data_IF_017200103525
#
_entry.id   IF_017200103525
#
_cell.length_a   1.000
_cell.length_b   1.000
_cell.length_c   1.000
_cell.angle_alpha   90.00
_cell.angle_beta   90.00
_cell.angle_gamma   90.00
#
_symmetry.space_group_name_H-M   'P 1'
#
loop_
_entity.id
_entity.type
_entity.pdbx_description
1 polymer ?
#
# COMPACT_ATOMS: atom_id res chain seq x y z
N UNK A 1 10.81 60.46 -9.10
CA UNK A 1 11.21 59.53 -9.91
C UNK A 1 11.31 57.77 -9.31
N UNK A 2 10.04 57.45 -9.77
CA UNK A 2 9.12 56.26 -8.62
C UNK A 2 10.03 54.93 -8.86
N UNK A 3 9.68 54.53 -7.55
CA UNK A 3 9.86 53.03 -6.41
C UNK A 3 9.46 52.32 -7.78
N UNK A 4 10.75 51.53 -8.25
CA UNK A 4 10.32 50.02 -8.92
C UNK A 4 10.78 49.16 -8.15
N UNK A 5 10.80 49.10 -6.76
CA UNK A 5 11.32 47.86 -5.78
C UNK A 5 10.02 47.13 -5.35
N UNK A 6 9.40 46.78 -6.15
CA UNK A 6 8.17 45.78 -6.11
C UNK A 6 7.49 44.90 -7.04
N UNK A 7 8.44 43.79 -7.68
CA UNK A 7 6.88 42.60 -7.70
C UNK A 7 7.88 41.59 -7.56
N UNK A 8 8.91 41.40 -7.14
CA UNK A 8 9.87 40.23 -7.16
C UNK A 8 9.81 39.26 -5.92
N UNK A 9 9.12 39.72 -4.85
CA UNK A 9 8.95 39.64 -3.63
C UNK A 9 7.85 38.45 -3.56
N UNK A 10 6.63 39.05 -4.70
CA UNK A 10 5.45 38.24 -4.10
C UNK A 10 5.58 37.04 -5.01
N UNK A 11 6.01 37.27 -6.22
CA UNK A 11 6.59 35.84 -7.01
C UNK A 11 7.29 34.70 -6.10
N UNK A 12 8.53 34.92 -5.39
CA UNK A 12 8.92 34.00 -4.75
C UNK A 12 8.35 33.42 -3.60
N UNK A 13 7.51 33.74 -2.69
CA UNK A 13 6.49 33.61 -1.73
C UNK A 13 5.39 32.69 -2.18
N UNK A 14 4.31 33.35 -3.46
CA UNK A 14 3.58 31.58 -4.30
C UNK A 14 4.33 30.66 -4.56
N UNK A 15 5.54 30.11 -4.85
CA UNK A 15 6.58 29.25 -5.26
C UNK A 15 6.24 28.72 -3.80
N UNK A 16 7.18 29.14 -2.90
CA UNK A 16 7.40 28.47 -1.55
C UNK A 16 5.79 27.66 -0.93
N UNK A 17 5.00 28.82 -0.98
CA UNK A 17 3.55 28.39 -0.46
C UNK A 17 3.03 26.95 -1.39
N UNK A 18 3.27 27.41 -2.77
CA UNK A 18 2.71 25.79 -3.40
C UNK A 18 3.50 24.83 -3.00
N UNK A 19 4.78 24.86 -2.73
CA UNK A 19 5.79 23.88 -3.18
C UNK A 19 5.79 23.30 -1.45
N UNK A 20 5.20 24.24 -0.10
CA UNK A 20 4.91 23.38 1.33
C UNK A 20 3.23 22.68 0.96
N UNK A 21 2.43 23.46 0.42
CA UNK A 21 1.10 22.54 0.30
C UNK A 21 1.41 21.30 -0.81
N UNK A 22 1.85 21.17 -1.48
CA UNK A 22 2.42 20.02 -2.61
C UNK A 22 3.09 19.22 -1.70
N UNK A 23 3.97 19.58 -0.95
CA UNK A 23 5.23 18.59 0.80
C UNK A 23 3.91 18.19 1.60
N UNK A 24 3.18 19.23 1.97
CA UNK A 24 2.01 18.36 3.14
C UNK A 24 0.97 17.57 2.56
N UNK A 25 0.94 17.73 1.17
CA UNK A 25 -0.20 16.99 0.77
C UNK A 25 0.34 15.33 0.14
N UNK A 26 1.85 15.10 -0.01
CA UNK A 26 2.52 14.16 -0.03
C UNK A 26 2.69 13.65 1.22
N UNK A 27 2.98 14.33 2.98
CA UNK A 27 2.93 13.57 3.91
C UNK A 27 1.78 13.49 4.30
N UNK A 28 0.15 13.70 3.98
CA UNK A 28 -0.82 13.52 4.19
C UNK A 28 -1.41 12.16 3.58
N UNK A 29 -0.48 11.70 2.09
CA UNK A 29 -0.85 10.26 1.77
C UNK A 29 -1.38 9.14 3.04
N UNK A 30 -2.62 8.55 3.11
CA UNK A 30 -2.81 7.40 3.95
C UNK A 30 -1.33 6.09 3.56
N UNK A 31 -0.90 5.67 4.66
CA UNK A 31 -0.12 5.07 4.98
C UNK A 31 -0.28 3.52 4.20
N UNK A 32 -0.15 3.19 3.37
CA UNK A 32 -0.58 1.82 2.60
C UNK A 32 1.11 0.93 2.72
N UNK A 33 0.44 0.18 3.67
CA UNK A 33 1.59 -0.75 4.22
C UNK A 33 1.21 -2.20 4.15
N UNK A 34 2.32 -2.74 3.21
CA UNK A 34 1.93 -4.46 2.53
C UNK A 34 2.24 -5.28 3.81
N UNK A 35 0.98 -6.26 4.26
CA UNK A 35 1.20 -6.59 5.31
C UNK A 35 1.20 -8.42 4.79
N UNK A 36 0.45 -9.31 3.84
CA UNK A 36 0.64 -10.39 3.25
C UNK A 36 0.73 -10.88 1.74
N UNK A 37 2.00 -11.08 0.72
CA UNK A 37 1.83 -11.78 -0.01
C UNK A 37 1.38 -13.11 -0.35
N UNK A 38 1.24 -13.48 -1.62
CA UNK A 38 1.17 -15.08 -2.20
C UNK A 38 0.07 -15.65 -2.84
N UNK A 39 0.14 -16.59 -2.82
CA UNK A 39 -0.99 -17.63 -2.98
C UNK A 39 -1.95 -18.08 -1.91
N UNK A 40 -3.23 -17.56 -2.03
CA UNK A 40 -3.99 -18.73 -0.96
C UNK A 40 -4.56 -19.74 -1.67
N UNK A 41 -5.48 -20.71 -0.05
CA UNK A 41 -6.07 -21.59 -0.74
C UNK A 41 -6.79 -21.44 -1.89
N UNK A 42 -6.89 -22.78 -2.50
CA UNK A 42 -7.84 -23.24 -3.68
C UNK A 42 -7.51 -22.02 -4.28
N UNK A 43 -6.61 -21.02 -4.76
CA UNK A 43 -6.24 -20.30 -5.37
C UNK A 43 -4.49 -20.12 -6.42
N UNK A 44 -5.09 -20.29 -7.92
CA UNK A 44 -3.76 -20.18 -9.03
C UNK A 44 -3.24 -18.61 -8.94
N UNK A 45 -3.99 -17.74 -8.63
CA UNK A 45 -3.71 -16.04 -8.43
C UNK A 45 -2.72 -15.55 -7.62
N UNK A 46 -1.74 -14.25 -7.57
CA UNK A 46 -1.10 -14.01 -6.58
C UNK A 46 -1.82 -12.97 -5.93
N UNK A 47 -1.95 -13.15 -4.65
CA UNK A 47 -2.81 -11.88 -3.45
C UNK A 47 -1.73 -10.80 -2.73
N UNK A 48 -2.01 -9.38 -2.87
CA UNK A 48 -1.26 -8.91 -1.64
C UNK A 48 -2.15 -8.27 -0.93
N UNK A 49 -2.18 -8.03 0.56
CA UNK A 49 -3.13 -7.60 1.28
C UNK A 49 -2.31 -6.12 1.72
N UNK A 50 -2.91 -5.32 1.62
CA UNK A 50 -2.40 -3.85 2.65
C UNK A 50 -3.77 -3.14 3.43
N UNK A 51 -2.94 -2.59 4.71
CA UNK A 51 -3.41 -1.75 5.10
C UNK A 51 -3.22 -0.61 5.35
N UNK A 52 -4.13 0.11 4.83
CA UNK A 52 -3.77 1.45 5.23
C UNK A 52 -4.35 2.06 6.67
N UNK A 53 -3.41 2.53 7.24
CA UNK A 53 -3.32 3.00 8.42
C UNK A 53 -4.27 3.76 9.55
N UNK A 54 -4.11 5.20 8.07
CA UNK A 54 -5.17 6.63 8.86
C UNK A 54 -6.46 6.15 7.89
N UNK A 55 -7.21 5.73 7.45
CA UNK A 55 -7.96 4.93 7.31
C UNK A 55 -8.91 3.80 7.67
N UNK A 56 -8.29 3.07 7.71
CA UNK A 56 -8.34 1.78 8.65
C UNK A 56 -8.49 0.09 7.79
N UNK A 57 -8.61 0.99 6.06
CA UNK A 57 -8.77 -0.10 5.32
C UNK A 57 -8.17 -0.73 4.89
N UNK A 58 -8.81 -2.11 4.75
CA UNK A 58 -7.37 -3.11 3.85
C UNK A 58 -8.16 -3.37 2.60
N UNK A 59 -7.08 -3.78 1.88
CA UNK A 59 -7.44 -3.99 0.51
C UNK A 59 -6.85 -5.61 0.36
N UNK A 60 -7.50 -6.12 -1.02
CA UNK A 60 -6.99 -6.99 -1.28
C UNK A 60 -6.80 -6.82 -2.57
N UNK A 61 -4.91 -7.27 -3.16
CA UNK A 61 -4.69 -6.24 -4.57
C UNK A 61 -4.90 -8.07 -5.28
N UNK A 62 -5.11 -8.58 -6.24
CA UNK A 62 -5.25 -10.05 -6.99
C UNK A 62 -4.30 -9.32 -8.12
N UNK A 63 -2.91 -9.90 -8.60
CA UNK A 63 -2.22 -9.74 -9.95
C UNK A 63 -3.40 -11.34 -10.58
N UNK A 64 -4.09 -10.52 -11.39
CA UNK A 64 -4.96 -11.13 -11.91
C UNK A 64 -4.38 -11.33 -13.67
N UNK A 65 -3.53 -9.49 -14.18
CA UNK A 65 -3.75 -9.35 -15.28
C UNK A 65 -1.90 -9.62 -15.69
N UNK A 66 -1.07 -9.64 -14.82
CA UNK A 66 0.13 -9.76 -15.54
C UNK A 66 1.44 -10.33 -14.59
N UNK A 67 0.59 -11.56 -13.46
CA UNK A 67 1.59 -12.21 -12.66
C UNK A 67 1.33 -14.05 -13.20
N UNK A 68 2.51 -14.62 -13.33
CA UNK A 68 2.71 -15.86 -13.62
C UNK A 68 1.65 -16.72 -12.56
N UNK A 69 0.71 -17.48 -13.04
CA UNK A 69 0.14 -18.41 -12.27
C UNK A 69 0.96 -19.01 -11.53
N UNK A 70 0.65 -19.52 -9.89
CA UNK A 70 0.97 -20.84 -9.00
C UNK A 70 1.42 -21.88 -9.54
N UNK A 71 3.39 -21.61 -9.40
CA UNK A 71 4.32 -22.74 -9.96
C UNK A 71 3.89 -23.93 -9.07
N UNK A 72 3.13 -24.88 -10.25
CA UNK A 72 3.26 -26.16 -9.78
C UNK A 72 3.99 -27.07 -8.89
N UNK A 73 5.33 -26.83 -8.71
CA UNK A 73 5.94 -27.25 -7.77
C UNK A 73 5.73 -26.74 -6.14
N UNK A 74 4.64 -25.57 -6.42
CA UNK A 74 4.81 -25.07 -4.95
C UNK A 74 3.86 -25.03 -3.88
N UNK A 75 3.43 -26.75 -4.25
CA UNK A 75 2.73 -27.06 -3.39
C UNK A 75 1.38 -27.79 -4.33
N UNK A 76 0.44 -28.22 -3.68
CA UNK A 76 -0.93 -28.00 -4.32
C UNK A 76 -1.91 -27.31 -4.00
N UNK A 77 -2.70 -26.87 -4.96
CA UNK A 77 -3.48 -26.00 -4.86
C UNK A 77 -4.87 -25.74 -3.45
N UNK A 78 -4.93 -26.39 -2.60
CA UNK A 78 -5.22 -26.53 -1.06
C UNK A 78 -4.50 -25.61 -0.37
N UNK A 79 -3.37 -25.40 -0.66
CA UNK A 79 -2.27 -25.22 0.54
C UNK A 79 -2.21 -23.91 0.36
N UNK A 80 -2.39 -22.99 1.62
CA UNK A 80 -2.09 -21.51 1.59
C UNK A 80 -0.82 -20.93 1.83
N UNK A 81 0.06 -20.66 0.71
CA UNK A 81 1.19 -20.29 0.55
C UNK A 81 1.53 -18.28 0.50
N UNK A 82 0.40 -17.97 1.39
CA UNK A 82 0.97 -16.56 1.95
C UNK A 82 1.86 -16.52 2.71
N UNK A 83 2.52 -15.19 2.74
CA UNK A 83 3.54 -15.04 3.69
C UNK A 83 3.74 -13.64 3.98
N UNK A 84 3.76 -13.33 5.41
CA UNK A 84 4.29 -12.14 5.96
C UNK A 84 4.96 -11.00 5.40
N UNK A 85 4.86 -9.71 4.98
CA UNK A 85 5.90 -9.45 4.31
C UNK A 85 6.79 -8.06 5.99
N UNK A 86 7.55 -8.53 5.93
CA UNK A 86 8.46 -8.24 7.20
C UNK A 86 9.39 -6.78 7.15
N UNK A 87 9.35 -6.28 5.41
CA UNK A 87 10.14 -5.43 5.12
C UNK A 87 9.38 -3.69 5.11
N UNK A 88 8.20 -4.41 5.02
CA UNK A 88 6.48 -3.33 5.42
C UNK A 88 7.34 -2.11 6.23
N UNK A 89 7.36 -2.55 6.99
CA UNK A 89 7.10 -1.85 8.66
C UNK A 89 6.06 -2.41 9.37
N UNK A 90 5.12 -3.41 8.84
CA UNK A 90 3.82 -3.81 9.08
C UNK A 90 4.04 -4.43 10.81
N UNK A 91 3.18 -4.42 11.72
CA UNK A 91 3.19 -4.97 13.12
C UNK A 91 2.41 -5.90 12.73
N UNK A 92 2.54 -6.99 14.32
CA UNK A 92 2.38 -7.86 14.68
C UNK A 92 0.88 -8.13 14.86
N UNK A 93 0.26 -6.96 14.98
CA UNK A 93 -1.29 -6.95 15.34
C UNK A 93 -1.73 -7.24 13.78
N UNK A 94 -1.32 -6.59 12.88
CA UNK A 94 -1.73 -6.25 11.43
C UNK A 94 -1.21 -7.49 10.78
N UNK A 95 -0.28 -8.10 10.95
CA UNK A 95 -0.28 -9.58 10.74
C UNK A 95 -1.53 -10.40 10.92
N UNK A 96 -1.83 -10.69 12.64
CA UNK A 96 -2.79 -11.46 13.04
C UNK A 96 -4.06 -10.80 12.23
N UNK A 97 -4.69 -9.39 12.08
CA UNK A 97 -5.75 -9.01 11.64
C UNK A 97 -5.62 -9.43 10.11
N UNK A 98 -4.78 -9.42 9.67
CA UNK A 98 -4.57 -9.69 7.81
C UNK A 98 -4.99 -11.43 7.80
N UNK A 99 -4.14 -12.30 8.59
CA UNK A 99 -4.70 -13.26 8.70
C UNK A 99 -5.50 -14.05 8.72
N UNK A 100 -6.67 -13.03 10.26
CA UNK A 100 -7.84 -13.35 10.47
C UNK A 100 -9.39 -13.08 9.02
N UNK A 101 -9.07 -11.80 8.65
CA UNK A 101 -9.33 -11.63 7.38
C UNK A 101 -9.12 -12.38 5.95
N UNK A 102 -7.92 -13.25 6.03
CA UNK A 102 -7.76 -13.94 4.98
C UNK A 102 -8.70 -15.51 5.28
N UNK A 103 -8.28 -15.96 6.49
CA UNK A 103 -9.84 -16.75 7.08
C UNK A 103 -10.97 -16.97 7.02
N UNK A 104 -11.58 -15.48 7.25
CA UNK A 104 -13.19 -15.26 7.11
C UNK A 104 -13.73 -15.32 5.43
N UNK A 105 -12.64 -14.80 4.71
CA UNK A 105 -12.55 -15.39 2.99
C UNK A 105 -12.68 -17.23 2.63
N UNK A 106 -12.27 -17.65 3.23
CA UNK A 106 -12.05 -19.02 3.28
C UNK A 106 -10.82 -19.48 2.11
N UNK A 107 -9.61 -18.27 2.51
CA UNK A 107 -8.15 -18.46 1.71
C UNK A 107 -7.56 -19.06 2.17
N UNK A 108 -7.64 -19.75 3.80
CA UNK A 108 -6.69 -20.47 4.52
C UNK A 108 -6.79 -22.23 4.02
#
# INVERSE_FOLDING_TARGET
MADWQIPIIILARASLVAGFILLKKHKDRDQKVEVLYGYPANSTTWLTIYHYRKSGRWVFEWDDLFAEKRPKSWGDISECMMFEERKSGATREEFNEAWARLSERGYL
#
